data_IF_178211091206
#
_entry.id   IF_178211091206
#
_cell.length_a   1.000
_cell.length_b   1.000
_cell.length_c   1.000
_cell.angle_alpha   90.00
_cell.angle_beta   90.00
_cell.angle_gamma   90.00
#
_symmetry.space_group_name_H-M   'P 1'
#
loop_
_entity.id
_entity.type
_entity.pdbx_description
1 polymer ?
#
# COMPACT_ATOMS: atom_id res chain seq x y z
N UNK A 1 13.68 12.15 32.05
CA UNK A 1 12.70 13.05 31.25
C UNK A 1 12.70 11.68 29.84
N UNK A 2 11.17 11.75 30.09
CA UNK A 2 10.80 10.81 29.47
C UNK A 2 10.26 12.00 27.72
N UNK A 3 11.44 11.51 26.37
CA UNK A 3 10.58 11.92 25.63
C UNK A 3 9.61 10.94 24.70
N UNK A 4 9.07 12.10 24.49
CA UNK A 4 7.21 11.50 23.85
C UNK A 4 7.75 11.15 22.73
N UNK A 5 6.87 9.75 21.66
CA UNK A 5 6.98 9.18 20.86
C UNK A 5 7.06 9.95 19.45
N UNK A 6 8.22 9.97 18.71
CA UNK A 6 8.15 10.78 17.46
C UNK A 6 7.86 10.00 15.74
N UNK A 7 8.23 8.91 16.31
CA UNK A 7 7.82 8.28 14.87
C UNK A 7 6.57 6.62 15.60
N UNK A 8 6.00 6.07 14.58
CA UNK A 8 5.06 4.95 14.76
C UNK A 8 5.66 3.86 13.81
N UNK A 9 5.50 2.64 14.45
CA UNK A 9 6.36 1.46 13.65
C UNK A 9 4.76 0.81 12.81
N UNK A 10 4.25 0.81 11.77
CA UNK A 10 3.07 -0.07 11.44
C UNK A 10 3.87 -1.41 10.17
N UNK A 11 2.96 -2.45 10.67
CA UNK A 11 2.79 -3.33 9.42
C UNK A 11 1.55 -3.09 8.77
N UNK A 12 1.86 -2.81 7.37
CA UNK A 12 0.61 -3.22 6.15
C UNK A 12 1.08 -4.50 5.45
N UNK A 13 -0.60 -5.32 5.58
CA UNK A 13 -0.57 -6.64 4.44
C UNK A 13 -1.50 -6.60 3.35
N UNK A 14 -1.20 -6.82 2.73
CA UNK A 14 -2.74 -7.24 1.75
C UNK A 14 -3.49 -8.66 2.46
N UNK A 15 -4.91 -8.26 2.85
CA UNK A 15 -5.54 -9.27 2.99
C UNK A 15 -5.87 -10.43 1.84
N UNK A 16 -6.09 -11.89 2.12
CA UNK A 16 -6.49 -12.69 0.80
C UNK A 16 -5.58 -13.08 0.00
N UNK A 17 -3.76 -12.86 0.40
CA UNK A 17 -2.95 -13.40 -0.49
C UNK A 17 -2.06 -14.41 0.52
N UNK A 18 -2.07 -15.68 0.06
CA UNK A 18 -0.88 -16.46 0.24
C UNK A 18 -0.31 -16.45 -0.25
N UNK A 19 1.67 -16.72 0.03
CA UNK A 19 2.35 -15.94 1.42
C UNK A 19 1.70 -14.85 1.52
N UNK A 20 1.93 -14.06 2.56
CA UNK A 20 1.72 -12.74 2.79
C UNK A 20 2.18 -12.06 2.00
N UNK A 21 1.48 -10.81 1.12
CA UNK A 21 2.63 -9.59 0.84
C UNK A 21 2.23 -8.41 1.86
N UNK A 22 3.50 -8.24 2.31
CA UNK A 22 3.78 -7.00 3.80
C UNK A 22 5.09 -5.91 3.36
N UNK A 23 4.32 -4.67 3.85
CA UNK A 23 5.43 -3.80 4.45
C UNK A 23 5.51 -3.40 5.55
N UNK A 24 6.82 -3.01 6.23
CA UNK A 24 7.14 -2.43 7.62
C UNK A 24 7.34 -0.80 7.09
N UNK A 25 6.70 -0.27 7.95
CA UNK A 25 6.89 1.01 7.62
C UNK A 25 7.31 1.70 9.28
N UNK A 26 8.37 3.04 9.03
CA UNK A 26 8.14 4.01 10.25
C UNK A 26 7.99 5.04 10.03
N UNK A 27 7.07 5.87 10.63
CA UNK A 27 6.43 7.03 10.07
C UNK A 27 6.47 8.18 11.17
N UNK A 28 6.29 9.39 10.58
CA UNK A 28 6.12 10.28 11.50
C UNK A 28 4.71 10.41 12.23
N UNK A 29 4.75 10.29 13.71
CA UNK A 29 3.53 10.28 14.22
C UNK A 29 2.40 11.20 13.90
N UNK A 30 2.57 12.63 13.17
CA UNK A 30 1.88 13.29 12.97
C UNK A 30 1.61 13.31 11.28
N UNK A 31 1.48 12.21 10.76
CA UNK A 31 1.08 11.91 9.26
C UNK A 31 -0.62 11.85 10.08
N UNK A 32 -1.12 12.47 9.07
CA UNK A 32 -2.81 12.06 9.05
C UNK A 32 -3.51 10.84 8.05
N UNK A 33 -4.25 10.31 8.27
CA UNK A 33 -4.75 9.11 7.61
C UNK A 33 -4.34 9.60 5.71
N UNK A 34 -4.67 11.04 5.26
CA UNK A 34 -4.15 11.05 3.57
C UNK A 34 -2.75 10.79 3.68
N UNK A 35 -2.44 11.45 4.27
CA UNK A 35 -0.52 10.93 4.41
C UNK A 35 -0.01 9.51 4.34
N UNK A 36 -0.59 8.83 5.67
CA UNK A 36 -0.80 7.08 5.48
C UNK A 36 -1.17 6.57 4.23
N UNK A 37 -1.92 7.51 3.53
CA UNK A 37 -2.73 6.75 2.43
C UNK A 37 -1.27 6.71 0.80
N UNK A 38 -1.00 7.82 1.02
CA UNK A 38 0.15 8.15 -0.14
C UNK A 38 1.47 7.56 0.06
N UNK A 39 2.16 7.30 1.90
CA UNK A 39 3.00 6.18 2.10
C UNK A 39 2.54 4.64 2.01
N UNK A 40 1.14 4.41 1.98
CA UNK A 40 1.10 2.93 1.41
C UNK A 40 1.40 2.95 0.13
N UNK A 41 0.66 3.94 -0.80
CA UNK A 41 0.51 3.75 -2.05
C UNK A 41 2.17 3.27 -2.35
N UNK A 42 3.28 4.55 -1.83
CA UNK A 42 4.55 4.21 -2.18
C UNK A 42 4.88 3.17 -1.47
N UNK A 43 4.77 2.59 -0.58
CA UNK A 43 5.67 1.28 -0.15
C UNK A 43 5.10 0.12 -0.90
N UNK A 44 3.81 0.53 -1.42
CA UNK A 44 3.92 -0.77 -2.77
C UNK A 44 3.50 -0.59 -3.67
N UNK A 45 3.97 1.07 -4.10
CA UNK A 45 3.91 1.24 -5.60
C UNK A 45 2.86 1.17 -6.66
N UNK A 46 2.03 1.53 -5.72
CA UNK A 46 0.57 1.48 -6.64
C UNK A 46 0.28 2.94 -7.13
N UNK A 47 -0.46 3.10 -8.40
CA UNK A 47 -0.72 4.34 -8.94
C UNK A 47 -1.63 5.66 -8.12
N UNK A 48 -2.28 5.50 -7.08
CA UNK A 48 -2.86 6.04 -6.70
C UNK A 48 -4.30 6.81 -7.68
N UNK A 49 -4.89 6.31 -8.47
CA UNK A 49 -5.56 6.82 -9.22
C UNK A 49 -6.91 6.15 -8.94
N UNK A 50 -6.90 4.81 -7.90
CA UNK A 50 -8.18 4.60 -7.35
C UNK A 50 -8.95 5.21 -6.31
N UNK A 51 -9.97 5.22 -5.91
CA UNK A 51 -10.35 5.34 -4.62
C UNK A 51 -10.06 5.27 -3.78
N UNK A 52 -10.60 5.11 -2.49
CA UNK A 52 -9.65 4.71 -1.09
C UNK A 52 -10.38 5.16 0.34
N UNK A 53 -10.76 4.20 1.18
CA UNK A 53 -10.78 4.40 2.54
C UNK A 53 -10.35 3.81 3.62
N UNK A 54 -10.63 4.16 5.13
CA UNK A 54 -9.90 3.43 5.57
C UNK A 54 -11.24 3.17 6.57
N UNK A 55 -11.07 2.10 7.18
CA UNK A 55 -11.87 1.52 8.21
C UNK A 55 -11.86 1.39 9.61
N UNK A 56 -12.09 2.04 10.31
CA UNK A 56 -11.55 1.95 12.32
C UNK A 56 -12.56 1.94 12.79
N UNK A 57 -12.85 1.42 13.61
CA UNK A 57 -14.07 0.98 14.84
C UNK A 57 -15.04 1.29 13.81
N UNK A 58 -15.50 0.64 13.06
CA UNK A 58 -16.98 0.58 12.33
C UNK A 58 -16.73 2.02 11.21
N UNK A 59 -15.94 2.66 11.59
CA UNK A 59 -16.19 4.40 11.05
C UNK A 59 -15.45 4.48 9.42
N UNK A 60 -15.88 4.82 8.65
CA UNK A 60 -15.36 5.12 7.41
C UNK A 60 -14.83 6.86 7.20
N UNK A 61 -12.99 6.66 6.93
CA UNK A 61 -12.55 8.10 6.59
C UNK A 61 -11.91 7.51 5.27
N UNK A 62 -11.85 8.80 4.57
CA UNK A 62 -11.82 8.89 3.30
C UNK A 62 -11.25 10.22 3.14
N UNK A 63 -11.77 11.25 1.72
CA UNK A 63 -11.48 12.15 1.09
C UNK A 63 -13.21 12.38 1.33
N UNK A 64 -13.92 13.27 1.73
CA UNK A 64 -15.40 13.61 1.55
C UNK A 64 -15.82 14.05 0.32
N UNK A 65 -14.89 14.70 -0.06
CA UNK A 65 -15.61 15.56 -1.32
C UNK A 65 -15.38 14.62 -2.44
N UNK A 66 -14.77 13.41 -2.23
CA UNK A 66 -14.80 12.53 -3.35
C UNK A 66 -15.77 11.20 -3.13
N UNK A 67 -15.65 10.96 -1.91
CA UNK A 67 -16.55 9.64 -1.36
C UNK A 67 -17.67 9.96 -1.07
N UNK A 68 -18.53 11.14 -1.24
CA UNK A 68 -19.63 11.43 -0.99
C UNK A 68 -19.77 12.63 -2.26
N UNK A 69 -19.38 12.39 -3.82
CA UNK A 69 -19.70 12.94 -4.82
C UNK A 69 -21.56 12.70 -5.33
N UNK A 70 -21.54 11.24 -5.26
CA UNK A 70 -22.87 10.50 -5.38
C UNK A 70 -23.85 10.34 -4.50
N UNK A 71 -23.26 10.23 -2.99
CA UNK A 71 -23.95 9.84 -1.88
C UNK A 71 -25.45 10.21 -1.75
N UNK A 72 -26.37 9.36 -1.31
CA UNK A 72 -27.63 9.40 -0.44
C UNK A 72 -27.87 9.73 0.72
N UNK A 73 -28.98 10.08 0.92
CA UNK A 73 -29.01 10.18 2.84
C UNK A 73 -28.96 9.32 3.63
N UNK A 74 -29.28 8.06 2.58
CA UNK A 74 -29.17 6.89 3.24
C UNK A 74 -27.55 6.32 3.17
N UNK A 75 -26.69 6.49 2.83
CA UNK A 75 -25.36 6.50 2.53
C UNK A 75 -24.48 6.44 4.08
N UNK A 76 -23.47 5.64 4.51
CA UNK A 76 -22.84 5.71 5.59
C UNK A 76 -21.91 6.83 5.29
N UNK A 77 -21.91 7.56 6.49
CA UNK A 77 -21.08 8.79 6.58
C UNK A 77 -19.72 8.54 6.19
N UNK A 78 -18.98 8.96 5.60
CA UNK A 78 -17.43 9.22 5.49
C UNK A 78 -17.21 10.59 6.30
N UNK A 79 -16.35 10.32 7.33
CA UNK A 79 -15.19 10.95 8.12
C UNK A 79 -13.96 11.70 7.44
N UNK A 80 -13.24 13.05 7.58
CA UNK A 80 -12.42 13.50 6.83
C UNK A 80 -10.94 12.69 7.12
N UNK A 81 -10.39 12.25 6.56
CA UNK A 81 -8.80 11.66 6.83
C UNK A 81 -7.75 12.21 6.89
N UNK A 82 -8.01 13.82 7.03
CA UNK A 82 -7.08 14.88 7.88
C UNK A 82 -7.03 15.09 9.34
N UNK A 83 -8.24 15.07 9.49
CA UNK A 83 -8.68 14.77 10.95
C UNK A 83 -8.14 14.18 12.61
N UNK A 84 -7.69 12.48 11.59
CA UNK A 84 -7.42 11.43 12.78
C UNK A 84 -5.43 11.10 11.98
N UNK A 85 -4.64 11.40 13.31
CA UNK A 85 -3.34 11.36 13.35
C UNK A 85 -2.87 10.31 13.49
N UNK A 86 -1.72 9.36 13.05
CA UNK A 86 -0.97 8.43 13.72
C UNK A 86 -0.83 7.87 15.47
N UNK A 87 -0.72 9.74 15.80
CA UNK A 87 -0.55 9.62 17.16
C UNK A 87 -2.04 9.12 18.05
N UNK A 88 -3.01 9.43 17.22
CA UNK A 88 -4.34 8.77 17.87
C UNK A 88 -4.53 7.46 18.08
N UNK A 89 -3.85 6.88 17.70
CA UNK A 89 -3.51 5.33 17.78
C UNK A 89 -2.92 4.69 18.86
N UNK A 90 -3.42 3.87 19.69
CA UNK A 90 -2.80 2.73 20.78
C UNK A 90 -1.76 2.03 20.20
N UNK A 91 -0.92 1.40 20.47
CA UNK A 91 0.37 0.17 20.10
C UNK A 91 -1.11 -0.41 20.03
N UNK A 92 -0.86 -1.81 19.25
CA UNK A 92 -1.73 -2.87 18.86
C UNK A 92 -3.00 -2.62 18.13
N UNK A 93 -3.21 -1.37 17.66
CA UNK A 93 -4.61 -0.79 17.03
C UNK A 93 -4.50 -1.68 15.73
N UNK A 94 -5.01 -2.13 15.35
CA UNK A 94 -5.63 -3.11 14.30
C UNK A 94 -6.71 -2.31 13.14
N UNK A 95 -6.82 -2.14 12.02
CA UNK A 95 -7.62 -1.12 11.69
C UNK A 95 -7.26 -1.67 9.62
N UNK A 96 -8.59 -1.17 8.54
CA UNK A 96 -8.56 -1.63 7.49
C UNK A 96 -8.28 -0.56 6.68
N UNK A 97 -7.55 -0.52 5.40
CA UNK A 97 -7.14 0.66 4.58
C UNK A 97 -7.59 -0.40 2.75
N UNK A 98 -8.55 0.62 2.69
CA UNK A 98 -9.61 -0.35 1.21
C UNK A 98 -8.66 0.64 -0.09
N UNK A 99 -8.48 0.20 -1.10
CA UNK A 99 -7.93 0.57 -2.38
C UNK A 99 -8.37 0.04 -3.62
N UNK A 100 -8.91 0.93 -4.01
CA UNK A 100 -10.03 0.12 -5.38
C UNK A 100 -11.05 -0.48 -5.39
N UNK A 101 -12.12 0.24 -5.21
CA UNK A 101 -13.87 -0.25 -4.90
C UNK A 101 -13.46 -1.22 -6.27
N UNK A 102 -13.21 -1.59 -7.52
CA UNK A 102 -13.76 -2.18 -8.25
C UNK A 102 -12.65 -3.41 -7.86
N UNK A 103 -11.69 -3.77 -8.14
CA UNK A 103 -10.74 -4.70 -7.56
C UNK A 103 -11.36 -4.99 -6.09
N UNK A 104 -11.23 -4.38 -5.42
CA UNK A 104 -11.39 -4.57 -3.90
C UNK A 104 -10.54 -4.96 -2.89
N UNK A 105 -8.86 -4.05 -3.35
CA UNK A 105 -7.86 -4.55 -2.35
C UNK A 105 -7.91 -4.10 -0.62
N UNK A 106 -7.89 -4.38 0.01
CA UNK A 106 -8.03 -4.71 0.97
C UNK A 106 -6.35 -5.08 2.00
N UNK A 107 -6.13 -4.32 2.71
CA UNK A 107 -5.28 -4.38 3.27
C UNK A 107 -5.45 -4.02 5.32
N UNK A 108 -4.94 -4.85 5.51
CA UNK A 108 -4.64 -4.59 7.51
C UNK A 108 -3.39 -3.75 7.81
N UNK A 109 -3.57 -2.75 8.27
CA UNK A 109 -2.83 -1.87 9.14
C UNK A 109 -2.67 -2.18 10.20
N UNK A 110 -1.55 -2.82 11.39
CA UNK A 110 -1.32 -2.99 12.67
C UNK A 110 -0.73 -2.24 12.65
N UNK A 111 -0.47 -1.48 14.07
CA UNK A 111 0.40 -0.25 14.90
C UNK A 111 0.96 -1.10 15.81
N UNK A 112 2.25 -1.40 15.55
CA UNK A 112 3.21 -2.63 16.04
C UNK A 112 4.27 -1.78 17.57
N UNK A 113 4.62 -0.39 17.32
CA UNK A 113 4.96 0.02 18.18
C UNK A 113 5.61 1.76 18.05
N UNK A 114 5.29 2.24 19.28
CA UNK A 114 5.39 3.87 18.80
C UNK A 114 7.35 4.08 19.20
N UNK A 115 7.45 5.22 18.52
CA UNK A 115 8.96 5.03 18.89
C UNK A 115 9.32 6.68 18.98
N UNK A 116 10.83 6.61 19.89
CA UNK A 116 11.56 7.92 20.38
C UNK A 116 12.37 8.13 19.51
N UNK A 117 12.92 8.11 18.39
CA UNK A 117 14.08 8.61 17.71
C UNK A 117 14.59 10.11 17.74
N UNK A 118 16.10 10.03 17.64
CA UNK A 118 17.03 11.43 17.72
C UNK A 118 16.90 12.59 17.21
N UNK A 119 16.24 12.26 15.95
CA UNK A 119 15.30 13.45 15.31
C UNK A 119 13.65 13.49 14.98
N UNK A 120 13.20 13.93 14.72
CA UNK A 120 11.72 13.72 14.51
C UNK A 120 11.66 13.47 12.80
N UNK A 121 11.50 12.59 12.41
CA UNK A 121 11.37 12.02 11.06
C UNK A 121 10.34 13.39 10.41
N UNK A 122 11.03 13.45 8.65
CA UNK A 122 10.33 14.40 7.70
C UNK A 122 8.93 13.49 7.07
N UNK A 123 9.80 12.25 6.86
CA UNK A 123 9.46 11.49 5.77
C UNK A 123 8.86 9.83 6.31
N UNK A 124 8.55 9.34 5.80
CA UNK A 124 8.68 7.49 6.23
C UNK A 124 9.65 7.28 5.54
N UNK A 125 10.12 5.69 6.48
CA UNK A 125 10.77 4.85 5.95
C UNK A 125 10.75 3.24 6.23
N UNK A 126 10.75 2.62 4.65
CA UNK A 126 10.61 1.08 5.03
C UNK A 126 11.62 0.73 5.41
N UNK A 127 11.31 -0.38 6.30
CA UNK A 127 12.33 -0.87 7.24
C UNK A 127 12.41 -2.32 6.90
N UNK A 128 11.51 -3.44 6.39
CA UNK A 128 11.28 -4.29 5.68
C UNK A 128 10.34 -4.69 5.14
N UNK A 129 10.02 -6.02 4.23
CA UNK A 129 8.90 -6.23 3.66
C UNK A 129 9.03 -7.59 2.67
N UNK A 130 8.33 -8.16 1.85
CA UNK A 130 8.51 -9.45 1.08
C UNK A 130 7.30 -9.38 0.00
N UNK A 131 7.41 -9.93 -0.67
CA UNK A 131 7.03 -10.35 -2.16
C UNK A 131 6.38 -8.75 -2.87
N UNK A 132 6.23 -9.14 -4.06
CA UNK A 132 5.71 -8.50 -4.84
C UNK A 132 4.43 -8.06 -4.95
N UNK A 133 3.84 -6.54 -4.98
CA UNK A 133 2.54 -6.48 -5.23
C UNK A 133 1.69 -6.92 -6.04
N UNK A 134 0.10 -7.54 -6.02
CA UNK A 134 -0.24 -7.24 -7.38
C UNK A 134 -0.51 -6.50 -8.61
N UNK A 135 -0.13 -6.67 -9.60
CA UNK A 135 -0.44 -5.48 -10.53
C UNK A 135 -1.53 -4.91 -10.88
N UNK A 136 -1.74 -3.76 -10.99
CA UNK A 136 -2.42 -2.54 -11.48
C UNK A 136 -3.62 -3.57 -11.91
N UNK A 137 -4.95 -3.12 -11.75
CA UNK A 137 -5.94 -3.59 -12.42
C UNK A 137 -5.89 -4.81 -12.90
N UNK A 138 -5.12 -5.79 -12.24
CA UNK A 138 -5.33 -7.15 -12.19
C UNK A 138 -6.76 -7.75 -12.05
N UNK A 139 -7.54 -7.64 -11.33
CA UNK A 139 -9.11 -7.84 -10.99
C UNK A 139 -9.11 -8.47 -10.14
N UNK A 140 -8.67 -7.32 -9.01
CA UNK A 140 -8.54 -7.97 -7.43
C UNK A 140 -7.90 -9.52 -7.16
N UNK A 141 -7.69 -10.15 -5.71
CA UNK A 141 -7.56 -11.24 -5.33
C UNK A 141 -7.80 -12.20 -6.30
N UNK A 142 -8.86 -12.91 -7.03
CA UNK A 142 -9.11 -13.74 -7.80
C UNK A 142 -8.06 -13.43 -9.35
N UNK A 143 -8.58 -12.17 -9.65
CA UNK A 143 -7.50 -12.10 -10.85
C UNK A 143 -6.05 -11.97 -10.54
N UNK A 144 -5.58 -11.66 -9.65
CA UNK A 144 -4.34 -11.82 -9.48
C UNK A 144 -3.54 -13.69 -8.85
N UNK A 145 -4.70 -14.89 -8.31
CA UNK A 145 -4.45 -15.75 -8.68
C UNK A 145 -4.81 -16.27 -9.93
N UNK A 146 -5.56 -15.73 -10.74
CA UNK A 146 -5.64 -16.42 -12.15
C UNK A 146 -4.30 -15.77 -12.92
N UNK A 147 -3.91 -14.58 -12.30
CA UNK A 147 -2.59 -13.91 -13.15
C UNK A 147 -1.45 -14.87 -12.85
N UNK A 148 -1.26 -15.13 -11.33
CA UNK A 148 0.09 -16.27 -11.06
C UNK A 148 0.02 -17.77 -11.67
N UNK A 149 -1.09 -18.04 -11.70
CA UNK A 149 -1.49 -19.40 -12.31
C UNK A 149 -0.89 -19.57 -14.14
N UNK A 150 -1.54 -18.22 -15.06
CA UNK A 150 -1.43 -18.05 -16.05
C UNK A 150 0.55 -17.92 -15.89
N UNK A 151 1.33 -17.08 -15.37
CA UNK A 151 2.75 -16.93 -15.89
C UNK A 151 3.59 -18.10 -14.66
N UNK A 152 2.84 -18.78 -14.11
CA UNK A 152 3.94 -20.12 -13.53
C UNK A 152 3.87 -21.07 -15.16
N UNK A 153 2.95 -21.23 -15.97
CA UNK A 153 3.33 -22.18 -17.09
C UNK A 153 3.29 -21.20 -18.14
N UNK A 154 4.62 -21.33 -18.66
CA UNK A 154 4.64 -21.19 -20.47
C UNK A 154 4.29 -21.58 -20.85
N UNK A 155 3.66 -22.77 -21.55
CA UNK A 155 3.08 -23.21 -22.38
C UNK A 155 1.13 -22.79 -22.04
N UNK A 156 0.82 -21.96 -21.10
CA UNK A 156 -0.53 -21.60 -21.24
C UNK A 156 -0.55 -20.62 -22.55
N UNK A 157 -1.67 -20.84 -23.33
CA UNK A 157 -2.15 -19.80 -23.95
C UNK A 157 -1.55 -18.30 -24.14
N UNK A 158 -2.18 -18.07 -22.65
CA UNK A 158 -2.37 -16.51 -21.96
C UNK A 158 -0.97 -16.06 -21.91
N UNK A 159 0.10 -16.45 -21.75
CA UNK A 159 1.31 -16.46 -21.17
C UNK A 159 1.96 -15.45 -21.44
N UNK A 160 1.88 -15.16 -22.88
CA UNK A 160 2.88 -13.97 -23.85
C UNK A 160 2.18 -12.58 -23.84
N UNK A 161 0.85 -12.83 -23.92
CA UNK A 161 -0.08 -11.72 -23.58
C UNK A 161 -0.07 -11.16 -22.13
N UNK A 162 -0.37 -11.92 -21.44
CA UNK A 162 0.10 -11.60 -19.76
C UNK A 162 1.19 -10.85 -18.80
N UNK A 163 2.52 -11.75 -19.46
CA UNK A 163 3.55 -11.02 -19.58
C UNK A 163 3.97 -9.83 -19.79
N UNK A 164 3.54 -9.84 -21.09
CA UNK A 164 3.58 -8.18 -22.01
C UNK A 164 2.63 -7.31 -21.41
N UNK A 165 1.37 -7.66 -20.67
CA UNK A 165 0.73 -6.46 -20.06
C UNK A 165 1.42 -6.36 -18.78
N UNK A 166 2.07 -7.13 -18.32
CA UNK A 166 2.47 -6.97 -16.78
C UNK A 166 4.27 -6.28 -17.14
N UNK A 167 4.02 -5.61 -18.40
CA UNK A 167 5.65 -5.16 -18.33
C UNK A 167 6.86 -6.00 -18.93
N UNK A 168 6.52 -7.31 -19.17
CA UNK A 168 7.34 -8.18 -19.49
C UNK A 168 8.50 -8.68 -18.63
N UNK A 169 7.87 -8.74 -17.63
CA UNK A 169 8.46 -9.74 -16.16
C UNK A 169 7.78 -9.21 -15.09
N UNK A 170 7.32 -10.90 -14.60
CA UNK A 170 6.99 -10.62 -13.26
C UNK A 170 7.72 -11.57 -12.26
N UNK A 171 8.03 -11.59 -11.41
CA UNK A 171 8.44 -12.01 -10.36
C UNK A 171 7.85 -11.69 -8.66
N UNK A 172 6.94 -12.63 -8.86
CA UNK A 172 6.04 -12.84 -7.82
C UNK A 172 7.00 -12.79 -5.41
N UNK A 173 8.17 -13.18 -5.42
CA UNK A 173 8.41 -13.05 -4.63
C UNK A 173 9.51 -12.07 -4.33
N UNK A 174 9.53 -10.77 -5.26
CA UNK A 174 10.82 -9.71 -5.49
C UNK A 174 9.71 -8.71 -4.68
N UNK A 175 11.06 -8.67 -3.77
CA UNK A 175 11.33 -7.11 -2.70
C UNK A 175 12.08 -6.62 -2.73
N UNK A 176 12.66 -5.36 -3.22
CA UNK A 176 13.58 -4.34 -2.88
C UNK A 176 13.52 -3.17 -1.78
N UNK A 177 14.13 -4.08 -0.42
CA UNK A 177 13.84 -2.67 0.46
C UNK A 177 14.41 -1.35 0.12
N UNK A 178 15.52 -1.26 -0.63
CA UNK A 178 16.24 -0.11 -0.74
C UNK A 178 15.32 0.71 -2.11
N UNK A 179 15.14 0.48 -2.61
CA UNK A 179 14.19 1.18 -3.73
C UNK A 179 12.38 1.31 -3.29
N UNK A 180 11.88 0.38 -2.16
CA UNK A 180 10.57 0.62 -1.53
C UNK A 180 10.96 1.76 -0.47
N UNK A 181 12.35 1.77 0.46
CA UNK A 181 12.48 3.29 1.28
C UNK A 181 12.46 4.18 0.84
N UNK A 182 13.29 4.22 -0.74
CA UNK A 182 13.27 5.54 -1.47
C UNK A 182 11.95 6.11 -2.00
N UNK A 183 11.14 5.47 -2.30
CA UNK A 183 9.95 5.50 -2.68
C UNK A 183 9.01 6.45 -1.15
N UNK A 184 8.95 5.43 -0.33
CA UNK A 184 8.20 6.17 0.59
C UNK A 184 9.34 7.39 1.17
N UNK A 185 10.42 7.67 1.14
CA UNK A 185 10.57 8.83 1.50
C UNK A 185 10.29 10.02 0.52
N UNK A 186 9.99 9.75 -0.98
CA UNK A 186 9.52 10.81 -0.99
C UNK A 186 7.57 10.48 -1.71
N UNK A 187 7.25 10.24 -0.84
CA UNK A 187 5.65 9.52 -1.11
C UNK A 187 4.75 10.92 -0.89
N UNK A 188 5.03 11.93 -0.11
CA UNK A 188 4.39 13.08 -0.01
C UNK A 188 5.25 14.27 -0.99
N UNK A 189 6.20 14.21 -1.96
CA UNK A 189 6.17 14.84 -3.03
C UNK A 189 4.88 14.88 -4.43
N UNK A 190 4.70 16.43 -4.68
CA UNK A 190 3.56 16.46 -5.94
C UNK A 190 3.83 15.83 -7.10
N UNK A 191 5.41 15.36 -7.48
CA UNK A 191 5.43 14.96 -8.91
C UNK A 191 6.57 13.74 -9.05
N UNK A 192 5.82 12.83 -7.44
CA UNK A 192 6.53 11.58 -7.64
C UNK A 192 5.97 10.43 -8.58
N UNK A 193 7.06 9.92 -9.79
CA UNK A 193 6.94 8.87 -10.78
C UNK A 193 6.76 7.73 -10.33
N UNK A 194 5.84 6.98 -10.19
CA UNK A 194 5.37 5.80 -9.86
C UNK A 194 5.41 4.57 -11.08
N UNK A 195 6.39 3.82 -10.72
CA UNK A 195 6.54 2.41 -11.53
C UNK A 195 5.67 1.86 -12.13
N UNK A 196 5.30 1.87 -13.47
CA UNK A 196 4.20 0.96 -13.72
C UNK A 196 4.63 -0.41 -13.49
N UNK A 197 5.82 -0.82 -14.21
CA UNK A 197 6.00 -2.54 -14.21
C UNK A 197 7.23 -2.47 -13.08
N UNK A 198 7.27 -4.06 -12.68
CA UNK A 198 8.35 -4.53 -11.63
C UNK A 198 9.79 -4.20 -12.70
N UNK A 199 11.23 -3.79 -11.43
CA UNK A 199 12.22 -3.81 -12.80
C UNK A 199 12.87 -4.70 -12.87
N UNK A 200 12.71 -5.35 -14.12
CA UNK A 200 13.35 -6.13 -15.00
C UNK A 200 15.14 -6.84 -14.29
N UNK A 201 15.38 -7.95 -13.70
CA UNK A 201 17.00 -7.76 -12.80
C UNK A 201 17.65 -7.83 -14.43
N UNK A 202 18.95 -6.97 -13.89
CA UNK A 202 19.64 -6.58 -14.39
C UNK A 202 20.73 -8.03 -15.06
N UNK A 203 20.57 -8.95 -14.56
CA UNK A 203 20.97 -10.20 -15.84
C UNK A 203 19.84 -11.10 -15.90
N UNK A 204 19.00 -10.74 -16.22
CA UNK A 204 17.57 -11.75 -16.90
C UNK A 204 18.31 -11.99 -18.33
N UNK A 205 18.59 -13.32 -18.50
CA UNK A 205 19.19 -13.82 -19.50
C UNK A 205 18.09 -12.84 -20.99
N UNK A 206 18.71 -11.90 -22.25
CA UNK A 206 18.10 -12.29 -23.33
C UNK A 206 17.50 -13.55 -23.54
N UNK A 207 16.38 -13.96 -23.56
CA UNK A 207 15.52 -14.69 -24.68
C UNK A 207 15.27 -14.17 -25.71
#
# INVERSE_FOLDING_TARGET
MFKAANAVQIRVSIDDIEPDVWRRLVLPVHWNLEHLHLGIQAAFNWWNYHLYEFRIGGLRYGDVETLMEDATDDDPRVFDQREVRLLDFEQGAVFSYHYDFGDGWRHTVAVEEFLTLAATPKQGSCIAGERARPPEDVGGVSGYERFLEIIADREDPEYAETIRWCGGYFDPEWFDLSMTDKDLRNALRTNVKRRLYQPKPKDAPRK
#
